data_IF_751488426286
#
_entry.id   IF_751488426286
#
_cell.length_a   1.000
_cell.length_b   1.000
_cell.length_c   1.000
_cell.angle_alpha   90.00
_cell.angle_beta   90.00
_cell.angle_gamma   90.00
#
_symmetry.space_group_name_H-M   'P 1'
#
loop_
_entity.id
_entity.type
_entity.pdbx_description
1 polymer ?
#
# COMPACT_ATOMS: atom_id res chain seq x y z
N UNK A 1 -0.39 36.20 4.05
CA UNK A 1 0.63 36.17 2.96
C UNK A 1 2.04 36.08 2.79
N UNK A 2 2.75 36.80 3.63
CA UNK A 2 3.97 36.73 3.39
C UNK A 2 5.04 34.97 4.28
N UNK A 3 4.23 34.39 5.03
CA UNK A 3 4.94 32.98 5.45
C UNK A 3 5.33 31.87 4.48
N UNK A 4 4.87 31.52 3.22
CA UNK A 4 5.24 30.78 2.76
C UNK A 4 6.69 30.81 1.72
N UNK A 5 7.07 32.23 1.93
CA UNK A 5 8.19 32.84 0.96
C UNK A 5 9.64 32.45 1.47
N UNK A 6 9.77 31.31 2.43
CA UNK A 6 11.25 31.18 3.18
C UNK A 6 11.90 29.35 2.99
N UNK A 7 10.85 28.79 2.52
CA UNK A 7 11.67 27.66 1.53
C UNK A 7 11.66 27.46 0.13
N UNK A 8 11.63 28.51 -0.89
CA UNK A 8 11.89 28.28 -2.16
C UNK A 8 13.40 28.35 -1.73
N UNK A 9 14.20 27.47 -1.62
CA UNK A 9 15.20 27.38 -2.72
C UNK A 9 14.86 26.24 -3.39
N UNK A 10 14.84 26.33 -4.61
CA UNK A 10 15.06 25.54 -5.65
C UNK A 10 15.47 24.22 -5.77
N UNK A 11 14.97 23.57 -5.11
CA UNK A 11 15.88 21.55 -4.59
C UNK A 11 14.84 21.11 -5.01
N UNK A 12 14.08 20.49 -6.03
CA UNK A 12 13.72 19.53 -6.46
C UNK A 12 13.29 18.12 -5.66
N UNK A 13 12.54 18.14 -4.63
CA UNK A 13 12.71 16.89 -3.17
C UNK A 13 12.55 15.51 -4.18
N UNK A 14 13.33 14.63 -3.59
CA UNK A 14 13.73 13.59 -4.82
C UNK A 14 11.86 12.64 -4.31
N UNK A 15 11.85 12.26 -2.45
CA UNK A 15 10.91 11.51 -1.98
C UNK A 15 9.77 11.79 -1.33
N UNK A 16 8.65 11.50 -1.74
CA UNK A 16 7.45 12.15 -0.84
C UNK A 16 7.09 10.86 -0.12
N UNK A 17 7.04 10.58 1.04
CA UNK A 17 6.27 10.35 2.31
C UNK A 17 5.10 10.63 2.46
N UNK A 18 3.91 9.99 1.80
CA UNK A 18 2.47 10.28 1.81
C UNK A 18 2.23 9.21 3.23
N UNK A 19 1.36 9.92 3.70
CA UNK A 19 0.30 9.36 5.06
C UNK A 19 -1.58 9.06 4.55
N UNK A 20 -2.09 8.30 3.75
CA UNK A 20 -3.68 8.39 4.25
C UNK A 20 -4.10 7.76 6.05
N UNK A 21 -4.95 9.10 6.49
CA UNK A 21 -5.00 9.02 8.06
C UNK A 21 -6.58 9.25 8.12
N UNK A 22 -7.26 8.40 8.60
CA UNK A 22 -8.64 8.85 9.56
C UNK A 22 -9.24 8.80 10.88
N UNK A 23 -9.09 9.67 11.37
CA UNK A 23 -9.78 9.42 13.19
C UNK A 23 -7.94 9.51 13.65
N UNK A 24 -7.17 9.43 13.29
CA UNK A 24 -6.04 9.19 14.24
C UNK A 24 -4.83 10.35 14.81
N UNK A 25 -5.10 10.97 14.89
CA UNK A 25 -4.25 12.36 15.88
C UNK A 25 -3.83 11.87 16.80
N UNK A 26 -4.24 10.86 18.12
CA UNK A 26 -3.49 10.29 19.04
C UNK A 26 -2.25 9.39 18.19
N UNK A 27 -2.46 8.88 17.06
CA UNK A 27 -0.81 8.15 16.47
C UNK A 27 -0.05 8.91 15.44
N UNK A 28 -0.54 10.03 14.77
CA UNK A 28 0.31 10.44 13.88
C UNK A 28 1.31 11.32 14.54
N UNK A 29 1.45 11.55 15.93
CA UNK A 29 2.36 12.53 16.49
C UNK A 29 3.49 11.67 16.14
N UNK A 30 3.35 10.84 16.94
CA UNK A 30 4.91 9.76 16.60
C UNK A 30 5.45 9.14 15.34
N UNK A 31 4.60 9.19 13.94
CA UNK A 31 5.28 9.72 13.09
C UNK A 31 6.16 10.70 12.54
N UNK A 32 5.17 12.25 12.74
CA UNK A 32 5.94 13.39 12.52
C UNK A 32 7.14 13.31 13.11
N UNK A 33 7.02 13.22 14.17
CA UNK A 33 8.52 13.08 15.71
C UNK A 33 9.90 12.30 14.75
N UNK A 34 9.29 11.17 14.01
CA UNK A 34 10.32 10.10 13.30
C UNK A 34 10.74 10.83 12.01
N UNK A 35 9.81 11.32 11.48
CA UNK A 35 10.17 12.61 10.51
C UNK A 35 10.86 13.59 10.40
N UNK A 36 10.95 13.90 11.67
CA UNK A 36 11.71 15.22 11.95
C UNK A 36 12.72 14.85 13.16
N UNK A 37 13.34 13.60 12.66
CA UNK A 37 14.30 13.23 13.31
C UNK A 37 15.49 12.57 11.85
N UNK A 38 15.00 12.56 10.47
CA UNK A 38 15.65 12.12 9.83
C UNK A 38 16.54 12.59 9.34
N UNK A 39 17.76 11.85 9.25
CA UNK A 39 19.33 12.28 8.85
C UNK A 39 18.99 13.10 7.32
N UNK A 40 18.37 12.57 6.77
CA UNK A 40 18.10 13.37 5.23
C UNK A 40 16.76 13.82 5.29
N UNK A 41 16.98 15.16 4.74
CA UNK A 41 15.51 16.51 4.61
C UNK A 41 15.30 16.54 3.03
N UNK A 42 15.50 15.61 2.42
CA UNK A 42 15.45 15.46 0.43
C UNK A 42 14.09 14.70 0.57
N UNK A 43 12.69 15.55 1.12
CA UNK A 43 11.81 14.70 1.04
C UNK A 43 10.30 15.67 2.12
N UNK A 44 9.39 15.47 1.20
CA UNK A 44 7.92 16.42 1.27
C UNK A 44 7.58 15.12 2.21
N UNK A 45 6.38 15.34 3.04
CA UNK A 45 5.66 14.51 4.14
C UNK A 45 4.05 15.06 3.41
N UNK A 46 3.58 14.47 3.30
CA UNK A 46 1.87 14.66 2.00
C UNK A 46 1.14 13.47 3.13
N UNK A 47 0.31 14.33 3.88
CA UNK A 47 -1.34 13.91 4.80
C UNK A 47 -2.37 13.87 3.91
N UNK A 48 -2.72 12.84 3.79
CA UNK A 48 -4.07 12.73 3.16
C UNK A 48 -4.85 12.56 4.10
N UNK A 49 -6.33 13.00 4.73
CA UNK A 49 -6.60 12.99 5.72
C UNK A 49 -8.53 12.91 4.70
N UNK A 50 -8.88 11.95 5.42
CA UNK A 50 -10.13 10.92 4.38
C UNK A 50 -11.28 11.19 5.38
N UNK A 51 -11.11 12.38 5.19
CA UNK A 51 -13.07 13.17 6.40
C UNK A 51 -12.66 13.18 7.80
N UNK A 52 -11.59 13.23 8.47
CA UNK A 52 -11.38 12.84 9.97
C UNK A 52 -12.48 13.80 10.88
N UNK A 53 -12.55 13.23 11.81
CA UNK A 53 -13.89 14.14 12.85
C UNK A 53 -13.50 14.33 14.18
N UNK A 54 -11.86 13.90 14.26
CA UNK A 54 -11.22 14.13 15.28
C UNK A 54 -10.50 15.40 15.94
N UNK A 55 -9.48 15.51 16.04
CA UNK A 55 -8.31 16.74 15.98
C UNK A 55 -7.09 16.77 15.02
N UNK A 56 -7.47 15.52 14.02
CA UNK A 56 -6.66 15.37 13.03
C UNK A 56 -5.89 16.77 12.43
N UNK A 57 -6.87 17.17 12.10
CA UNK A 57 -6.77 18.58 10.83
C UNK A 57 -6.26 19.51 11.96
N UNK A 58 -6.31 19.97 12.74
CA UNK A 58 -5.64 20.70 14.05
C UNK A 58 -4.24 20.35 14.35
N UNK A 59 -4.07 19.46 14.32
CA UNK A 59 -2.58 18.76 14.99
C UNK A 59 -1.57 19.06 13.95
N UNK A 60 -2.12 18.02 12.15
CA UNK A 60 -1.33 18.67 11.37
C UNK A 60 -0.92 20.47 11.03
N UNK A 61 -2.15 21.11 11.02
CA UNK A 61 -2.26 22.71 11.32
C UNK A 61 -1.26 23.08 12.06
N UNK A 62 -0.58 22.36 13.34
CA UNK A 62 0.52 22.72 14.13
C UNK A 62 1.67 22.15 13.87
N UNK A 63 1.81 21.23 13.09
CA UNK A 63 2.93 20.49 12.32
C UNK A 63 3.33 21.81 11.57
N UNK A 64 2.52 21.82 10.95
CA UNK A 64 3.01 22.80 9.50
C UNK A 64 3.51 24.43 10.15
N UNK A 65 3.19 24.48 11.56
CA UNK A 65 3.31 25.88 12.02
C UNK A 65 4.60 25.25 12.66
N UNK A 66 4.64 24.55 12.96
CA UNK A 66 6.22 23.97 14.07
C UNK A 66 7.36 23.94 12.78
N UNK A 67 7.30 24.11 11.54
CA UNK A 67 8.08 24.16 10.25
C UNK A 67 9.22 23.33 10.38
N UNK A 68 9.05 22.00 11.08
CA UNK A 68 10.15 21.45 11.32
C UNK A 68 11.16 20.75 9.90
N UNK A 69 9.73 20.80 8.79
CA UNK A 69 9.74 19.33 8.01
C UNK A 69 8.85 19.82 7.03
N UNK A 70 8.71 19.62 5.52
CA UNK A 70 8.13 20.23 4.65
C UNK A 70 7.32 19.32 4.46
N UNK A 71 5.62 20.01 4.89
CA UNK A 71 4.21 19.23 4.73
C UNK A 71 3.05 19.71 3.37
N UNK A 72 2.54 18.55 3.13
CA UNK A 72 1.59 19.04 2.40
C UNK A 72 0.75 18.08 3.30
N UNK A 73 -1.30 18.82 3.70
CA UNK A 73 -1.83 18.60 3.99
C UNK A 73 -3.33 18.63 2.79
N UNK A 74 -3.70 17.80 2.43
CA UNK A 74 -4.88 17.07 2.07
C UNK A 74 -6.38 16.65 2.61
N UNK A 75 -7.04 17.79 2.38
CA UNK A 75 -8.43 16.84 3.57
C UNK A 75 -9.35 16.82 1.90
N UNK A 76 -9.99 15.47 2.19
CA UNK A 76 -10.69 15.05 1.46
C UNK A 76 -12.18 14.47 1.98
N UNK A 77 -13.58 14.00 1.05
CA UNK A 77 -14.52 13.18 1.63
C UNK A 77 -13.86 11.55 2.05
N UNK A 78 -14.47 10.93 2.89
CA UNK A 78 -13.96 9.67 3.35
C UNK A 78 -14.49 8.62 2.36
N UNK A 79 -13.85 7.91 1.82
CA UNK A 79 -13.81 7.03 0.42
C UNK A 79 -13.15 5.85 0.63
N UNK A 80 -12.63 6.29 2.14
CA UNK A 80 -11.25 4.65 2.15
C UNK A 80 -10.40 4.70 1.46
N UNK A 81 -8.69 4.07 2.18
CA UNK A 81 -7.96 3.85 2.00
C UNK A 81 -7.37 3.91 0.63
N UNK A 82 -8.07 2.76 -0.19
CA UNK A 82 -7.51 3.38 -1.70
C UNK A 82 -7.92 4.75 -2.71
N UNK A 83 -9.25 5.35 -2.15
CA UNK A 83 -9.02 6.79 -2.70
C UNK A 83 -8.37 7.81 -1.78
N UNK A 84 -7.36 7.65 -0.62
CA UNK A 84 -6.34 8.04 -0.22
C UNK A 84 -4.95 7.88 -1.05
N UNK A 85 -4.88 6.65 -1.01
CA UNK A 85 -3.59 6.31 -2.37
C UNK A 85 -3.72 7.07 -3.49
N UNK A 86 -4.96 6.97 -4.37
CA UNK A 86 -5.34 8.15 -5.42
C UNK A 86 -4.96 9.74 -5.31
N UNK A 87 -5.76 9.95 -3.76
CA UNK A 87 -5.35 11.34 -3.96
C UNK A 87 -3.73 11.48 -3.49
N UNK A 88 -3.24 11.01 -2.95
CA UNK A 88 -1.64 10.84 -2.92
C UNK A 88 -1.21 10.99 -4.17
N UNK A 89 -1.04 9.90 -5.46
CA UNK A 89 -0.60 9.39 -6.60
C UNK A 89 -1.15 10.59 -7.27
N UNK A 90 -2.09 11.36 -7.27
CA UNK A 90 -2.82 12.85 -8.30
C UNK A 90 -1.78 13.81 -7.80
N UNK A 91 -1.52 13.81 -6.70
CA UNK A 91 -0.55 15.14 -5.74
C UNK A 91 0.87 14.93 -5.88
N UNK A 92 1.40 13.94 -6.28
CA UNK A 92 3.03 13.57 -5.50
C UNK A 92 3.47 13.99 -7.37
N UNK A 93 4.93 14.91 -6.84
CA UNK A 93 5.34 15.69 -7.98
C UNK A 93 7.16 15.01 -7.84
N UNK A 94 7.43 14.29 -6.47
CA UNK A 94 8.84 13.60 -6.51
C UNK A 94 8.93 12.31 -7.65
N UNK A 95 10.08 12.07 -7.48
CA UNK A 95 10.46 11.13 -8.56
C UNK A 95 10.30 9.89 -7.69
N UNK A 96 10.29 9.48 -6.53
CA UNK A 96 10.31 8.19 -5.85
C UNK A 96 8.95 8.52 -4.51
N UNK A 97 7.91 8.01 -3.82
CA UNK A 97 6.86 7.74 -3.03
C UNK A 97 7.38 6.34 -1.97
N UNK A 98 6.63 6.90 -0.77
CA UNK A 98 6.59 5.70 0.14
C UNK A 98 5.43 6.41 0.98
N UNK A 99 4.13 4.60 1.34
CA UNK A 99 3.18 5.50 1.93
C UNK A 99 3.70 4.51 3.07
N UNK A 100 3.70 5.43 4.13
CA UNK A 100 3.75 5.00 5.98
C UNK A 100 2.52 5.06 6.66
N UNK A 101 1.88 4.14 6.96
CA UNK A 101 0.96 4.38 7.74
C UNK A 101 0.56 5.32 8.89
N UNK A 102 -0.56 5.92 9.64
CA UNK A 102 -0.49 6.80 10.56
C UNK A 102 0.09 6.03 11.68
N UNK A 103 -0.46 5.23 11.83
CA UNK A 103 0.45 4.76 13.22
C UNK A 103 1.56 3.89 13.20
N UNK A 104 2.43 3.85 12.47
CA UNK A 104 3.52 3.34 12.13
C UNK A 104 4.87 4.61 11.89
N UNK A 105 6.15 4.51 12.24
CA UNK A 105 7.00 5.27 11.87
C UNK A 105 8.40 5.24 11.52
N UNK A 106 9.36 5.82 10.73
CA UNK A 106 10.56 5.52 10.00
C UNK A 106 11.75 5.79 11.28
N UNK A 107 12.80 4.50 11.12
CA UNK A 107 13.76 4.82 11.70
C UNK A 107 14.69 6.38 11.29
N UNK A 108 15.55 6.86 11.72
CA UNK A 108 16.31 8.15 11.63
C UNK A 108 16.88 8.11 10.41
N UNK A 109 17.72 6.88 9.97
CA UNK A 109 18.00 6.86 8.48
C UNK A 109 17.36 6.08 7.20
N UNK A 110 16.19 6.25 7.75
CA UNK A 110 15.36 5.81 7.20
C UNK A 110 15.23 6.56 5.16
N UNK A 111 14.98 8.17 5.04
CA UNK A 111 15.56 8.86 3.78
C UNK A 111 16.44 8.63 3.42
N UNK A 112 17.78 8.63 3.86
CA UNK A 112 18.86 8.45 3.66
C UNK A 112 19.13 7.62 2.84
N UNK A 113 18.87 6.35 3.23
CA UNK A 113 19.05 4.52 2.83
C UNK A 113 18.19 4.49 1.91
N UNK A 114 17.10 4.79 1.44
CA UNK A 114 16.16 5.06 0.53
C UNK A 114 16.96 5.64 -0.94
N UNK A 115 16.70 7.04 -0.75
CA UNK A 115 18.00 7.85 -1.79
C UNK A 115 19.30 7.12 -1.63
N UNK A 116 19.84 6.90 -0.90
CA UNK A 116 21.44 6.18 -1.56
C UNK A 116 21.36 5.29 -2.58
N UNK A 117 20.16 4.11 -1.73
CA UNK A 117 20.01 2.78 -2.43
C UNK A 117 19.85 3.13 -4.33
N UNK A 118 18.51 4.10 -4.04
CA UNK A 118 18.47 4.44 -5.55
C UNK A 118 19.07 5.59 -6.42
N UNK A 119 19.99 6.22 -5.87
CA UNK A 119 21.03 7.12 -6.57
C UNK A 119 22.29 6.15 -6.71
N UNK A 120 22.50 5.09 -6.42
CA UNK A 120 23.56 4.00 -6.37
C UNK A 120 23.52 2.84 -8.11
N UNK A 121 21.96 2.37 -7.15
CA UNK A 121 21.47 1.20 -8.03
C UNK A 121 20.15 1.56 -8.94
N UNK A 122 19.21 2.68 -8.96
CA UNK A 122 18.08 2.65 -9.34
C UNK A 122 18.31 2.90 -10.67
N UNK A 123 17.50 2.92 -11.91
CA UNK A 123 17.31 2.47 -13.38
C UNK A 123 16.42 2.61 -13.99
N UNK A 124 15.93 2.59 -15.21
CA UNK A 124 14.68 2.50 -15.61
C UNK A 124 14.28 0.89 -15.88
N UNK A 125 14.74 0.03 -15.54
CA UNK A 125 13.84 -1.17 -15.18
C UNK A 125 13.42 -1.44 -14.43
N UNK A 126 13.75 -0.46 -13.36
CA UNK A 126 13.24 -0.79 -11.64
C UNK A 126 12.09 -0.28 -11.51
N UNK A 127 10.82 -0.62 -10.65
CA UNK A 127 9.62 0.01 -10.56
C UNK A 127 10.02 0.81 -9.02
N UNK A 128 11.00 0.18 -8.35
CA UNK A 128 11.27 0.90 -7.20
C UNK A 128 12.35 0.07 -6.20
N UNK A 129 12.06 0.12 -4.71
CA UNK A 129 12.82 -0.50 -3.75
C UNK A 129 11.90 -1.11 -2.87
N UNK A 130 12.17 -2.68 -2.45
CA UNK A 130 11.14 -2.49 -1.03
C UNK A 130 12.42 -3.16 -0.39
N UNK A 131 12.42 -2.72 0.68
CA UNK A 131 12.75 -2.78 2.17
C UNK A 131 12.02 -3.28 3.24
N UNK A 132 12.86 -3.22 4.32
CA UNK A 132 12.24 -3.99 5.83
C UNK A 132 11.31 -3.71 6.49
N UNK A 133 9.95 -3.89 6.96
CA UNK A 133 9.57 -3.44 7.80
C UNK A 133 9.70 -3.97 9.42
N UNK A 134 9.86 -3.37 10.78
CA UNK A 134 10.51 -4.23 11.75
C UNK A 134 8.99 -3.72 12.83
N UNK A 135 9.33 -4.85 14.03
CA UNK A 135 8.29 -5.21 15.01
C UNK A 135 8.50 -3.74 15.91
N UNK A 136 7.75 -3.05 15.70
CA UNK A 136 8.53 -1.35 17.33
C UNK A 136 8.41 -2.07 17.72
N UNK A 137 9.49 -1.00 18.92
CA UNK A 137 10.58 -1.22 19.86
C UNK A 137 11.38 -2.44 20.03
N UNK A 138 12.06 -3.43 18.68
CA UNK A 138 12.15 -4.59 18.62
C UNK A 138 13.46 -4.29 17.19
N UNK A 139 14.45 -5.12 17.22
CA UNK A 139 15.37 -4.95 16.16
C UNK A 139 15.34 -6.49 15.11
N UNK A 140 13.67 -6.88 15.53
CA UNK A 140 13.14 -7.99 14.62
C UNK A 140 12.20 -7.65 13.46
N UNK A 141 12.79 -7.69 11.64
CA UNK A 141 12.21 -7.50 11.45
C UNK A 141 10.90 -8.50 10.88
N UNK A 142 9.22 -7.93 10.39
CA UNK A 142 8.45 -8.66 10.71
C UNK A 142 8.34 -10.10 9.47
N UNK A 143 8.57 -10.01 8.62
CA UNK A 143 9.19 -11.03 7.56
C UNK A 143 10.59 -11.87 7.57
N UNK A 144 11.23 -11.71 8.52
CA UNK A 144 12.98 -11.91 8.42
C UNK A 144 13.50 -10.68 7.31
N UNK A 145 14.61 -11.69 6.79
CA UNK A 145 15.49 -10.48 5.93
C UNK A 145 14.83 -11.34 4.62
N UNK A 146 15.55 -10.45 3.32
CA UNK A 146 15.87 -10.97 1.92
C UNK A 146 16.77 -12.15 2.23
N UNK A 147 16.89 -13.11 1.51
CA UNK A 147 18.21 -14.11 1.09
C UNK A 147 19.38 -13.86 0.17
N UNK A 148 20.39 -13.67 1.32
CA UNK A 148 21.49 -13.47 1.25
C UNK A 148 21.75 -12.93 -0.35
N UNK A 149 22.53 -11.95 -1.03
CA UNK A 149 22.64 -11.97 -2.21
C UNK A 149 21.64 -11.47 -2.76
N UNK A 150 20.35 -11.47 -2.72
CA UNK A 150 19.28 -11.05 -3.51
C UNK A 150 19.19 -9.43 -3.42
N UNK A 151 19.58 -8.86 -4.92
CA UNK A 151 19.46 -7.49 -5.20
C UNK A 151 18.58 -6.83 -5.77
N UNK A 152 17.76 -7.66 -6.86
CA UNK A 152 16.39 -7.68 -7.16
C UNK A 152 15.06 -8.69 -7.05
N UNK A 153 13.70 -8.50 -6.98
CA UNK A 153 13.02 -9.22 -6.72
C UNK A 153 11.75 -8.38 -7.52
N UNK A 154 10.77 -9.79 -7.64
CA UNK A 154 9.08 -8.87 -8.33
C UNK A 154 7.95 -9.28 -7.26
N UNK A 155 7.48 -8.44 -6.94
CA UNK A 155 6.01 -8.14 -6.20
C UNK A 155 5.77 -8.93 -6.03
N UNK A 156 5.08 -10.06 -7.02
CA UNK A 156 4.48 -11.44 -6.71
C UNK A 156 4.98 -11.72 -6.43
N UNK A 157 6.38 -12.64 -6.68
CA UNK A 157 7.01 -13.37 -6.28
C UNK A 157 7.54 -13.60 -5.04
N UNK A 158 7.43 -12.39 -3.67
CA UNK A 158 7.37 -12.11 -2.62
C UNK A 158 6.45 -13.30 -2.06
N UNK A 159 5.59 -13.37 -2.50
CA UNK A 159 4.37 -13.79 -2.52
C UNK A 159 3.97 -15.27 -2.94
N UNK A 160 4.33 -15.51 -3.78
CA UNK A 160 3.93 -16.69 -4.52
C UNK A 160 4.98 -18.14 -4.45
N UNK A 161 6.72 -17.09 -3.95
CA UNK A 161 7.93 -17.91 -4.08
C UNK A 161 8.07 -18.33 -2.72
N UNK A 162 7.23 -17.29 -1.56
CA UNK A 162 7.11 -17.01 -0.11
C UNK A 162 8.61 -16.80 0.27
N UNK A 163 9.31 -16.24 -0.76
CA UNK A 163 10.63 -15.91 -0.41
C UNK A 163 10.50 -14.59 1.18
N UNK A 164 9.61 -14.17 1.05
CA UNK A 164 9.27 -12.68 1.81
C UNK A 164 7.73 -13.00 2.35
N UNK A 165 7.37 -13.42 3.71
CA UNK A 165 6.10 -13.38 4.15
C UNK A 165 5.89 -12.64 5.28
N UNK A 166 5.18 -11.47 5.18
CA UNK A 166 4.87 -10.23 6.02
C UNK A 166 4.89 -8.86 5.19
N UNK A 167 4.70 -8.10 6.12
CA UNK A 167 4.81 -6.58 5.36
C UNK A 167 6.13 -5.77 5.30
N UNK A 168 6.11 -5.18 4.41
CA UNK A 168 7.15 -4.83 3.80
C UNK A 168 7.29 -3.18 2.99
N UNK A 169 8.02 -2.56 3.43
CA UNK A 169 8.13 -1.13 3.05
C UNK A 169 8.09 -1.13 1.49
N UNK A 170 7.67 -0.51 0.59
CA UNK A 170 7.43 -0.37 -0.88
C UNK A 170 7.91 0.98 -1.26
N UNK A 171 8.97 1.33 -1.94
CA UNK A 171 9.62 2.63 -2.43
C UNK A 171 9.24 2.41 -3.38
N UNK A 172 8.21 3.23 -4.56
CA UNK A 172 8.03 3.13 -5.37
C UNK A 172 8.40 4.35 -6.78
N UNK A 173 8.55 4.41 -8.11
CA UNK A 173 8.29 5.27 -8.88
C UNK A 173 7.35 6.65 -8.76
N UNK A 174 6.91 7.37 -8.51
CA UNK A 174 5.77 8.05 -8.46
C UNK A 174 5.23 8.24 -10.30
N UNK A 175 6.13 8.69 -10.96
CA UNK A 175 6.26 8.37 -12.60
C UNK A 175 5.01 6.80 -12.70
N UNK A 176 5.21 6.09 -12.35
CA UNK A 176 4.78 4.49 -12.94
C UNK A 176 3.82 4.13 -12.11
N UNK A 177 3.29 5.04 -10.78
CA UNK A 177 1.92 4.45 -9.77
C UNK A 177 1.27 5.86 -10.65
N UNK A 178 1.43 6.83 -11.45
CA UNK A 178 0.45 7.38 -11.64
C UNK A 178 -0.02 6.98 -12.80
N UNK A 179 0.83 6.05 -13.80
CA UNK A 179 0.27 5.38 -14.83
C UNK A 179 -0.93 4.54 -14.74
N UNK A 180 -1.12 3.87 -13.40
CA UNK A 180 -2.25 3.04 -13.01
C UNK A 180 -3.01 3.80 -12.35
N UNK A 181 -3.05 4.74 -11.56
CA UNK A 181 -4.00 5.40 -10.86
C UNK A 181 -4.51 6.27 -11.81
N UNK A 182 -6.26 6.17 -11.63
CA UNK A 182 -6.74 6.04 -10.07
C UNK A 182 -6.93 4.47 -10.72
N UNK A 183 -7.60 4.13 -8.97
CA UNK A 183 -7.91 2.79 -8.70
C UNK A 183 -9.53 2.92 -8.53
N UNK A 184 -10.42 2.22 -9.67
CA UNK A 184 -11.35 2.51 -9.59
C UNK A 184 -12.57 1.77 -8.75
N UNK A 185 -12.71 2.22 -7.60
CA UNK A 185 -13.66 1.42 -6.61
C UNK A 185 -15.19 0.98 -7.09
N UNK A 186 -15.58 0.41 -6.69
CA UNK A 186 -17.05 0.19 -6.89
C UNK A 186 -17.66 1.04 -5.20
N UNK A 187 -19.33 1.28 -6.29
CA UNK A 187 -20.05 2.27 -4.87
C UNK A 187 -20.29 1.46 -4.09
N UNK A 188 -20.25 1.84 -2.11
CA UNK A 188 -20.24 1.48 -1.31
C UNK A 188 -19.30 0.51 -0.54
N UNK A 189 -18.10 0.45 -1.79
CA UNK A 189 -17.10 -0.50 -1.20
C UNK A 189 -15.98 0.49 -0.54
N UNK A 190 -15.03 -0.36 0.17
CA UNK A 190 -14.07 1.19 0.97
C UNK A 190 -12.87 0.11 1.24
N UNK A 191 -12.89 -1.31 1.07
CA UNK A 191 -11.70 -1.77 1.07
C UNK A 191 -11.13 -2.57 -0.02
N UNK A 192 -10.51 -1.62 -1.06
CA UNK A 192 -9.71 -1.90 -2.03
C UNK A 192 -8.25 -1.63 -1.62
N UNK A 193 -7.58 -2.81 -1.76
CA UNK A 193 -6.40 -2.92 -1.15
C UNK A 193 -5.09 -2.47 -2.58
N UNK A 194 -4.16 -1.39 -2.29
CA UNK A 194 -2.90 -0.28 -3.16
C UNK A 194 -2.31 -1.45 -3.44
N UNK A 195 -2.26 -2.63 -3.16
CA UNK A 195 -1.46 -3.31 -3.42
C UNK A 195 -2.13 -3.81 -5.09
N UNK A 196 -3.42 -3.48 -5.39
CA UNK A 196 -3.84 -3.77 -7.10
C UNK A 196 -2.56 -3.36 -7.59
N UNK A 197 -2.49 -2.14 -7.32
CA UNK A 197 -1.62 -1.07 -8.04
C UNK A 197 0.32 -1.38 -8.34
N UNK A 198 0.49 -1.86 -7.47
CA UNK A 198 1.77 -2.51 -7.52
C UNK A 198 2.27 -3.65 -7.80
N UNK A 199 0.83 -4.65 -8.07
CA UNK A 199 0.56 -5.59 -9.32
C UNK A 199 0.31 -5.22 -10.19
N UNK A 200 0.38 -4.39 -10.88
CA UNK A 200 0.69 -3.78 -12.21
C UNK A 200 1.66 -3.22 -12.70
N UNK A 201 2.23 -2.27 -11.95
CA UNK A 201 3.34 -1.42 -12.05
C UNK A 201 4.52 -2.74 -11.93
N UNK A 202 4.50 -3.59 -10.91
CA UNK A 202 5.72 -4.56 -10.66
C UNK A 202 5.56 -6.12 -11.62
N UNK A 203 4.49 -6.38 -12.52
CA UNK A 203 4.21 -7.53 -13.36
C UNK A 203 5.65 -7.76 -14.17
N UNK A 204 6.21 -6.00 -14.69
CA UNK A 204 7.00 -6.56 -15.94
C UNK A 204 8.48 -5.23 -14.76
N UNK A 205 8.20 -4.89 -14.26
CA UNK A 205 9.36 -4.20 -13.48
C UNK A 205 9.72 -4.97 -12.15
N UNK A 206 11.08 -5.54 -11.83
CA UNK A 206 11.21 -5.38 -10.14
C UNK A 206 11.74 -4.35 -9.85
N UNK A 207 11.58 -4.99 -8.25
CA UNK A 207 12.12 -3.83 -7.19
C UNK A 207 13.71 -3.93 -7.03
N UNK A 208 14.39 -3.03 -6.37
CA UNK A 208 15.81 -3.07 -5.65
C UNK A 208 15.20 -3.75 -4.50
N UNK A 209 16.12 -4.60 -3.95
CA UNK A 209 15.99 -4.44 -2.47
C UNK A 209 16.93 -4.20 -1.68
N UNK A 210 16.62 -3.87 -0.87
CA UNK A 210 16.92 -3.17 0.15
C UNK A 210 16.74 -3.93 1.34
N UNK A 211 17.89 -4.78 2.43
CA UNK A 211 17.68 -5.09 3.66
C UNK A 211 18.02 -4.72 4.90
N UNK A 212 17.63 -3.31 5.12
CA UNK A 212 18.09 -2.61 6.22
C UNK A 212 16.21 -2.13 6.49
N UNK A 213 15.99 -2.00 7.81
CA UNK A 213 14.82 -1.34 8.26
C UNK A 213 14.31 -0.16 7.76
N UNK A 214 13.09 0.06 7.35
CA UNK A 214 12.62 1.23 6.76
C UNK A 214 11.31 1.95 7.50
N UNK A 215 10.79 0.92 7.88
CA UNK A 215 9.67 1.09 8.90
C UNK A 215 9.29 0.44 10.07
N UNK A 216 8.79 1.07 11.78
CA UNK A 216 8.51 0.09 12.68
C UNK A 216 6.85 0.12 12.61
N UNK A 217 6.63 -1.05 12.99
CA UNK A 217 4.74 -1.22 12.36
C UNK A 217 4.50 -1.68 14.26
N UNK A 218 3.38 -0.76 14.53
CA UNK A 218 2.89 -1.17 15.64
C UNK A 218 1.63 -2.02 15.76
N UNK A 219 1.89 -3.61 15.90
CA UNK A 219 0.64 -4.17 15.73
C UNK A 219 -0.30 -4.06 17.32
N UNK A 220 0.51 -3.18 18.04
CA UNK A 220 -0.48 -3.26 19.19
C UNK A 220 -1.56 -2.05 19.54
N UNK A 221 -2.30 -1.50 18.77
CA UNK A 221 -3.12 -0.54 18.42
C UNK A 221 -4.44 -1.19 18.49
N UNK A 222 -4.52 -2.55 18.41
CA UNK A 222 -5.77 -3.08 18.12
C UNK A 222 -6.69 -3.36 16.81
N UNK A 223 -6.27 -2.48 15.85
CA UNK A 223 -7.12 -1.79 15.02
C UNK A 223 -6.28 -2.77 13.67
N UNK A 224 -5.68 -3.74 13.62
CA UNK A 224 -4.97 -4.71 12.77
C UNK A 224 -6.16 -4.84 11.30
N UNK A 225 -6.32 -4.21 10.67
CA UNK A 225 -7.13 -4.62 9.41
C UNK A 225 -7.11 -5.89 8.81
N UNK A 226 -5.48 -6.43 8.56
CA UNK A 226 -5.43 -8.07 8.36
C UNK A 226 -6.14 -8.85 9.14
N UNK A 227 -6.30 -8.82 10.02
CA UNK A 227 -7.30 -9.51 11.11
C UNK A 227 -8.92 -10.00 10.65
N UNK A 228 -9.64 -8.80 10.00
CA UNK A 228 -10.91 -8.27 9.65
C UNK A 228 -10.96 -9.07 8.04
N UNK A 229 -9.72 -9.72 7.32
CA UNK A 229 -9.78 -10.11 6.10
C UNK A 229 -11.05 -10.87 5.22
N UNK A 230 -12.01 -11.76 6.19
CA UNK A 230 -12.92 -12.67 5.90
C UNK A 230 -14.40 -10.77 5.65
N UNK A 231 -14.19 -10.27 6.67
CA UNK A 231 -14.99 -9.39 6.78
C UNK A 231 -14.94 -8.52 5.07
N UNK A 232 -13.75 -7.97 5.14
CA UNK A 232 -13.23 -7.48 4.28
C UNK A 232 -14.25 -7.77 2.51
N UNK A 233 -13.25 -9.37 2.55
CA UNK A 233 -14.55 -9.91 0.77
C UNK A 233 -15.51 -9.53 1.18
N UNK A 234 -16.43 -9.59 2.43
CA UNK A 234 -17.63 -9.43 2.43
C UNK A 234 -18.30 -8.38 2.23
N UNK A 235 -17.56 -6.95 2.50
CA UNK A 235 -17.75 -5.89 2.43
C UNK A 235 -17.69 -5.08 1.03
N UNK A 236 -16.29 -5.53 0.56
CA UNK A 236 -15.78 -5.32 -0.85
C UNK A 236 -15.41 -6.53 -1.93
N UNK A 237 -17.23 -7.05 -1.79
CA UNK A 237 -16.15 -8.43 -2.72
C UNK A 237 -15.92 -8.00 -4.30
N UNK A 238 -16.83 -6.50 -5.08
CA UNK A 238 -16.29 -6.71 -6.20
C UNK A 238 -14.88 -5.75 -6.69
N UNK A 239 -14.52 -5.43 -5.44
CA UNK A 239 -12.98 -4.94 -5.29
C UNK A 239 -11.68 -5.97 -5.54
N UNK A 240 -12.23 -7.01 -4.52
CA UNK A 240 -11.55 -8.61 -4.49
C UNK A 240 -11.73 -9.26 -5.50
N UNK A 241 -12.81 -8.98 -6.52
CA UNK A 241 -12.57 -10.16 -7.59
C UNK A 241 -11.98 -9.23 -8.67
N UNK A 242 -11.98 -7.85 -8.89
CA UNK A 242 -11.10 -7.19 -9.89
C UNK A 242 -9.98 -7.58 -9.76
N UNK A 243 -9.34 -7.32 -8.06
CA UNK A 243 -7.90 -7.81 -8.31
C UNK A 243 -7.56 -9.54 -8.40
N UNK A 244 -8.40 -10.37 -8.57
CA UNK A 244 -8.23 -11.69 -8.55
C UNK A 244 -8.57 -11.79 -10.03
N UNK A 245 -9.07 -11.08 -10.76
CA UNK A 245 -9.19 -11.14 -12.10
C UNK A 245 -7.83 -10.42 -13.15
N UNK A 246 -7.28 -9.27 -12.14
CA UNK A 246 -6.24 -8.81 -12.53
C UNK A 246 -4.79 -10.11 -12.15
N UNK A 247 -5.03 -10.61 -11.31
CA UNK A 247 -4.25 -11.87 -10.59
C UNK A 247 -3.86 -12.51 -11.62
N UNK A 248 -4.81 -13.61 -12.24
CA UNK A 248 -5.01 -13.76 -13.88
C UNK A 248 -4.45 -13.78 -14.63
N UNK A 249 -4.27 -12.49 -14.90
CA UNK A 249 -3.81 -12.01 -16.25
C UNK A 249 -2.33 -11.52 -16.20
N UNK A 250 -1.53 -11.32 -14.71
CA UNK A 250 -0.45 -11.06 -14.67
C UNK A 250 0.85 -12.17 -15.78
N UNK A 251 1.62 -11.58 -15.90
CA UNK A 251 2.36 -13.00 -16.99
C UNK A 251 3.69 -13.72 -15.46
N UNK A 252 3.62 -13.14 -14.48
CA UNK A 252 4.13 -14.10 -13.87
C UNK A 252 3.26 -14.80 -13.03
N UNK A 253 2.18 -14.70 -13.18
CA UNK A 253 1.34 -15.45 -12.15
C UNK A 253 1.32 -17.01 -12.72
N UNK A 254 1.80 -18.23 -12.05
CA UNK A 254 1.67 -19.36 -12.25
C UNK A 254 0.46 -20.39 -12.17
N UNK A 255 0.24 -21.36 -13.14
CA UNK A 255 -0.60 -21.88 -12.93
C UNK A 255 -1.55 -22.39 -11.83
N UNK A 256 -1.03 -22.33 -10.66
CA UNK A 256 -1.10 -22.41 -9.32
C UNK A 256 -1.94 -21.11 -8.79
N UNK A 257 -1.27 -20.60 -9.07
CA UNK A 257 -2.07 -18.79 -8.81
C UNK A 257 -3.16 -18.41 -9.19
N UNK A 258 -2.96 -18.73 -10.57
CA UNK A 258 -4.39 -17.98 -11.64
C UNK A 258 -5.74 -19.03 -10.92
N UNK A 259 -5.00 -20.12 -10.62
CA UNK A 259 -6.01 -21.33 -9.77
C UNK A 259 -6.61 -20.89 -8.71
N UNK A 260 -5.79 -20.24 -7.66
CA UNK A 260 -5.95 -19.77 -6.53
C UNK A 260 -7.10 -18.49 -6.51
N UNK A 261 -6.49 -17.71 -7.37
CA UNK A 261 -7.23 -16.27 -8.04
C UNK A 261 -8.65 -16.95 -8.74
N UNK A 262 -8.52 -17.61 -9.49
CA UNK A 262 -10.04 -17.89 -10.19
C UNK A 262 -10.86 -18.58 -8.86
N UNK A 263 -10.52 -19.21 -8.45
CA UNK A 263 -11.56 -20.06 -6.75
C UNK A 263 -12.09 -18.89 -6.10
N UNK A 264 -11.17 -17.59 -5.91
CA UNK A 264 -11.44 -16.39 -5.17
C UNK A 264 -12.41 -15.60 -5.39
N UNK A 265 -12.34 -15.34 -6.86
CA UNK A 265 -13.08 -14.53 -7.92
C UNK A 265 -14.48 -15.44 -7.84
N UNK A 266 -14.46 -16.63 -8.11
CA UNK A 266 -15.81 -17.07 -7.95
C UNK A 266 -16.80 -16.59 -6.68
N UNK A 267 -15.79 -16.81 -5.85
CA UNK A 267 -16.46 -16.92 -4.13
C UNK A 267 -16.97 -14.99 -4.43
N UNK A 268 -15.69 -14.48 -4.74
CA UNK A 268 -16.33 -12.91 -4.41
C UNK A 268 -17.40 -12.41 -5.38
N UNK A 269 -17.64 -12.65 -6.63
CA UNK A 269 -18.45 -12.26 -7.75
C UNK A 269 -19.62 -13.12 -6.79
N UNK A 270 -20.15 -14.35 -6.09
CA UNK A 270 -21.21 -14.55 -5.68
C UNK A 270 -21.44 -13.82 -4.49
N UNK A 271 -20.64 -13.22 -3.70
CA UNK A 271 -20.93 -12.13 -2.82
C UNK A 271 -21.34 -11.12 -3.32
N UNK A 272 -20.75 -10.15 -4.44
CA UNK A 272 -21.43 -9.33 -4.65
C UNK A 272 -22.65 -9.23 -5.77
N UNK A 273 -23.37 -10.78 -5.66
CA UNK A 273 -24.79 -10.60 -6.68
C UNK A 273 -24.25 -10.90 -7.82
N UNK A 274 -23.47 -11.12 -8.59
CA UNK A 274 -22.79 -11.48 -9.81
C UNK A 274 -23.12 -12.81 -9.98
N UNK A 275 -24.12 -13.55 -11.04
CA UNK A 275 -24.06 -14.57 -11.05
C UNK A 275 -23.73 -14.60 -12.46
N UNK A 276 -23.09 -14.13 -13.87
CA UNK A 276 -22.56 -13.43 -14.86
C UNK A 276 -21.23 -13.83 -14.95
N UNK A 277 -20.34 -13.88 -13.73
CA UNK A 277 -18.97 -13.97 -13.40
C UNK A 277 -18.44 -14.87 -14.79
N UNK A 278 -18.78 -15.82 -14.92
CA UNK A 278 -17.94 -16.58 -16.44
C UNK A 278 -18.44 -16.39 -17.83
N UNK A 279 -19.22 -15.67 -17.85
CA UNK A 279 -20.01 -14.80 -18.78
C UNK A 279 -18.98 -13.46 -19.41
N UNK A 280 -18.76 -12.54 -18.10
CA UNK A 280 -18.00 -11.54 -18.12
C UNK A 280 -16.26 -11.82 -18.71
N UNK A 281 -15.65 -13.07 -17.59
CA UNK A 281 -14.42 -13.10 -17.66
C UNK A 281 -14.02 -13.50 -18.85
N UNK A 282 -12.58 -12.47 -19.04
CA UNK A 282 -11.96 -13.40 -20.24
C UNK A 282 -10.71 -14.73 -19.80
N UNK A 283 -10.70 -15.34 -18.25
CA UNK A 283 -10.27 -16.26 -17.81
C UNK A 283 -11.60 -17.59 -17.79
N UNK A 284 -11.84 -18.04 -18.79
CA UNK A 284 -13.49 -18.55 -18.59
C UNK A 284 -13.14 -20.42 -17.97
N UNK A 285 -11.75 -20.59 -18.57
CA UNK A 285 -11.10 -22.15 -18.47
C UNK A 285 -11.10 -22.64 -17.19
N UNK A 286 -9.99 -21.50 -16.74
CA UNK A 286 -9.72 -21.60 -14.87
C UNK A 286 -10.80 -21.01 -14.13
N UNK A 287 -11.71 -20.30 -14.33
CA UNK A 287 -13.08 -20.19 -13.66
C UNK A 287 -14.00 -21.04 -13.58
N UNK A 288 -14.17 -21.70 -14.86
CA UNK A 288 -14.85 -23.00 -14.63
C UNK A 288 -14.40 -24.18 -14.10
N UNK A 289 -13.13 -24.36 -13.87
CA UNK A 289 -12.46 -25.28 -13.19
C UNK A 289 -12.87 -24.94 -11.65
N UNK A 290 -12.58 -24.12 -11.16
CA UNK A 290 -12.88 -23.20 -9.93
C UNK A 290 -13.94 -23.38 -9.56
N UNK A 291 -15.23 -23.36 -10.08
CA UNK A 291 -16.91 -23.39 -9.57
C UNK A 291 -16.73 -23.58 -8.02
N UNK A 292 -16.44 -25.17 -8.47
CA UNK A 292 -16.89 -26.16 -6.86
C UNK A 292 -16.39 -25.56 -6.25
N UNK A 293 -15.01 -25.40 -5.75
CA UNK A 293 -13.87 -24.63 -4.52
C UNK A 293 -14.45 -23.39 -4.18
N UNK A 294 -14.47 -22.80 -5.50
CA UNK A 294 -15.22 -21.36 -5.07
C UNK A 294 -16.94 -20.92 -4.35
N UNK A 295 -17.71 -22.00 -4.69
CA UNK A 295 -18.83 -22.21 -4.00
C UNK A 295 -18.64 -22.17 -2.38
N UNK A 296 -17.56 -23.45 -2.33
CA UNK A 296 -17.15 -23.91 -0.85
C UNK A 296 -16.53 -22.68 0.22
N UNK A 297 -15.96 -21.81 -0.61
CA UNK A 297 -15.04 -20.67 -0.21
C UNK A 297 -16.14 -19.62 0.27
N UNK A 298 -17.22 -19.21 -0.75
CA UNK A 298 -18.35 -18.51 -1.00
C UNK A 298 -19.19 -18.79 0.60
N UNK A 299 -19.55 -20.10 0.73
CA UNK A 299 -20.36 -20.62 1.47
C UNK A 299 -18.93 -20.54 3.04
N UNK A 300 -17.90 -20.69 2.98
CA UNK A 300 -16.56 -20.42 4.28
C UNK A 300 -16.83 -19.17 4.73
N UNK A 301 -16.76 -17.98 3.86
CA UNK A 301 -16.95 -16.92 3.80
C UNK A 301 -18.27 -16.04 4.95
N UNK A 302 -19.71 -16.92 4.49
CA UNK A 302 -20.47 -16.32 4.84
C UNK A 302 -20.80 -17.05 6.37
N UNK A 303 -20.12 -18.08 6.38
CA UNK A 303 -20.41 -18.67 8.51
C UNK A 303 -19.39 -18.01 8.96
N UNK A 304 -18.27 -17.46 8.38
CA UNK A 304 -17.46 -17.16 9.48
C UNK A 304 -17.17 -15.66 9.28
N UNK A 305 -18.42 -14.97 8.60
CA UNK A 305 -18.86 -13.16 8.95
C UNK A 305 -20.56 -13.49 9.61
N UNK A 306 -21.18 -14.33 9.53
CA UNK A 306 -22.17 -14.37 10.32
C UNK A 306 -21.98 -13.96 11.53
N UNK A 307 -23.09 -12.92 11.80
CA UNK A 307 -23.20 -12.11 13.37
C UNK A 307 -23.40 -13.38 14.43
N UNK A 308 -22.12 -13.51 15.22
CA UNK A 308 -23.10 -14.33 16.40
C UNK A 308 -23.92 -13.24 16.94
#
# INVERSE_FOLDING_TARGET
MESQARFEQNQELTLTVFTPTFNRAHTLRRLYESLCRQTCRDFLWMVIDDGSSDDTRQLVEDFIRDNKISIRYIHKENGGLYTGYNTAYENIDTELCVCVDSDDFMPPNAVELILNKWRRDGADKYCGIVGLDFYAGTQTPIAGYFPDGMRECYYLDLYIKNIHRGDSKYVMRSGLMKEVAPMEGFPGEKDFNPGYMFLQVCDDKPLLVLNENLCFVDYGSGDNMSAAIWMQYRRSPKSFAKTRELEMGLKRSSLKNKYRSAVHYVAESLLAGNYSFLGETKYKLPVSVAILPGLLLFTLILLKTRKR
#
